data_IF_202408719608
#
_entry.id   IF_202408719608
#
_cell.length_a   1.000
_cell.length_b   1.000
_cell.length_c   1.000
_cell.angle_alpha   90.00
_cell.angle_beta   90.00
_cell.angle_gamma   90.00
#
_symmetry.space_group_name_H-M   'P 1'
#
loop_
_entity.id
_entity.type
_entity.pdbx_description
1 polymer ?
#
# COMPACT_ATOMS: atom_id res chain seq x y z
N UNK A 1 8.99 12.81 -26.89
CA UNK A 1 7.80 13.41 -27.26
C UNK A 1 6.90 12.57 -27.45
N UNK A 2 6.76 11.37 -27.61
CA UNK A 2 6.09 10.31 -27.57
C UNK A 2 5.75 9.25 -26.26
N UNK A 3 6.85 9.45 -25.88
CA UNK A 3 7.31 8.71 -24.01
C UNK A 3 6.61 9.73 -23.13
N UNK A 4 6.66 10.75 -23.61
CA UNK A 4 5.92 11.89 -22.96
C UNK A 4 3.97 12.20 -22.49
N UNK A 5 3.26 11.92 -23.45
CA UNK A 5 2.18 11.57 -23.71
C UNK A 5 1.59 10.53 -22.67
N UNK A 6 2.40 9.26 -23.66
CA UNK A 6 2.22 7.87 -22.91
C UNK A 6 2.40 8.15 -20.62
N UNK A 7 3.20 8.71 -20.63
CA UNK A 7 3.35 9.12 -18.90
C UNK A 7 2.04 10.07 -18.56
N UNK A 8 1.63 11.20 -19.42
CA UNK A 8 0.48 11.53 -18.96
C UNK A 8 -0.41 10.80 -19.26
N UNK A 9 -1.21 10.23 -19.80
CA UNK A 9 -2.42 9.62 -20.17
C UNK A 9 -2.33 8.26 -18.73
N UNK A 10 -0.99 7.95 -18.60
CA UNK A 10 -1.23 6.73 -17.73
C UNK A 10 -1.63 7.91 -16.31
N UNK A 11 -1.15 8.51 -16.10
CA UNK A 11 -1.26 9.64 -14.90
C UNK A 11 -2.81 10.20 -14.87
N UNK A 12 -3.32 10.47 -16.19
CA UNK A 12 -5.09 11.21 -16.04
C UNK A 12 -5.87 9.74 -15.80
N UNK A 13 -5.40 8.46 -16.35
CA UNK A 13 -5.58 7.55 -16.18
C UNK A 13 -6.03 6.94 -14.58
N UNK A 14 -5.13 7.02 -14.38
CA UNK A 14 -4.64 6.61 -12.63
C UNK A 14 -5.40 7.64 -11.52
N UNK A 15 -5.51 9.09 -12.21
CA UNK A 15 -6.31 9.66 -11.38
C UNK A 15 -7.81 9.75 -11.44
N UNK A 16 -8.40 9.12 -12.66
CA UNK A 16 -9.56 9.10 -13.21
C UNK A 16 -10.12 7.89 -12.17
N UNK A 17 -9.07 6.30 -12.30
CA UNK A 17 -9.79 5.36 -11.76
C UNK A 17 -9.41 5.65 -10.14
N UNK A 18 -8.87 5.98 -9.48
CA UNK A 18 -8.35 6.57 -8.22
C UNK A 18 -10.27 7.47 -7.47
N UNK A 19 -9.97 8.27 -8.44
CA UNK A 19 -10.99 9.27 -8.17
C UNK A 19 -13.23 8.45 -8.18
N UNK A 20 -12.96 7.22 -9.36
CA UNK A 20 -14.14 6.57 -9.08
C UNK A 20 -13.96 5.62 -7.79
N UNK A 21 -13.14 5.03 -7.88
CA UNK A 21 -12.84 4.11 -6.68
C UNK A 21 -13.47 5.20 -5.32
N UNK A 22 -12.80 6.30 -5.21
CA UNK A 22 -13.28 7.37 -4.35
C UNK A 22 -14.83 6.97 -3.86
N UNK A 23 -15.36 7.62 -5.12
CA UNK A 23 -16.65 8.07 -5.53
C UNK A 23 -17.44 7.01 -5.28
N UNK A 24 -17.42 5.81 -5.55
CA UNK A 24 -18.01 4.46 -5.48
C UNK A 24 -17.71 3.67 -3.92
N UNK A 25 -16.65 4.32 -2.74
CA UNK A 25 -16.37 4.13 -2.04
C UNK A 25 -17.30 4.93 -0.39
N UNK A 26 -17.40 6.22 -1.14
CA UNK A 26 -18.47 7.32 -0.45
C UNK A 26 -19.47 6.70 -0.58
N UNK A 27 -20.29 6.33 -2.02
CA UNK A 27 -21.50 5.87 -2.03
C UNK A 27 -21.88 4.13 -0.85
N UNK A 28 -21.20 3.45 -1.58
CA UNK A 28 -20.73 1.73 -0.67
C UNK A 28 -21.19 2.26 0.98
N UNK A 29 -20.50 3.34 1.28
CA UNK A 29 -20.39 3.13 2.87
C UNK A 29 -21.79 3.90 3.24
N UNK A 30 -22.41 4.86 2.31
CA UNK A 30 -23.06 5.67 2.82
C UNK A 30 -24.57 4.65 2.25
N UNK A 31 -24.70 3.96 1.72
CA UNK A 31 -25.56 2.99 1.14
C UNK A 31 -25.76 1.65 2.51
N UNK A 32 -24.76 1.87 2.56
CA UNK A 32 -23.88 0.43 3.96
C UNK A 32 -23.87 1.43 5.34
N UNK A 33 -24.66 2.06 5.53
CA UNK A 33 -24.69 2.63 6.68
C UNK A 33 -24.69 1.05 8.04
N UNK A 34 -23.93 0.09 7.88
CA UNK A 34 -23.60 -1.18 8.46
C UNK A 34 -23.54 -0.77 10.10
N UNK A 35 -24.50 -1.36 10.77
CA UNK A 35 -24.40 -2.01 11.84
C UNK A 35 -23.02 -3.06 12.64
N UNK A 36 -22.00 -3.07 11.59
CA UNK A 36 -21.00 -3.56 11.83
C UNK A 36 -19.81 -2.92 12.28
N UNK A 37 -19.26 -3.45 13.42
CA UNK A 37 -17.83 -3.76 14.13
C UNK A 37 -16.63 -3.26 13.52
N UNK A 38 -16.09 -2.72 12.66
CA UNK A 38 -14.90 -2.31 12.72
C UNK A 38 -14.45 -0.57 11.86
N UNK A 39 -15.01 0.17 12.73
CA UNK A 39 -15.09 1.62 12.25
C UNK A 39 -13.65 2.18 11.96
N UNK A 40 -12.45 1.27 12.51
CA UNK A 40 -11.15 1.39 12.42
C UNK A 40 -10.56 1.42 10.74
N UNK A 41 -10.90 0.13 10.76
CA UNK A 41 -10.48 0.02 9.23
C UNK A 41 -11.29 0.97 7.97
N UNK A 42 -12.32 1.07 8.42
CA UNK A 42 -13.36 1.83 7.10
C UNK A 42 -12.78 2.95 7.17
N UNK A 43 -12.43 4.09 8.22
CA UNK A 43 -11.58 5.27 8.61
C UNK A 43 -10.29 5.55 7.84
N UNK A 44 -9.49 4.43 8.03
CA UNK A 44 -7.84 4.08 7.07
C UNK A 44 -8.46 4.01 5.95
N UNK A 45 -9.21 3.17 5.30
CA UNK A 45 -9.66 2.89 4.08
C UNK A 45 -10.23 3.77 3.08
N UNK A 46 -11.17 5.19 3.97
CA UNK A 46 -11.08 6.39 3.47
C UNK A 46 -10.09 7.33 3.31
N UNK A 47 -9.11 7.64 4.50
CA UNK A 47 -8.34 8.72 4.80
C UNK A 47 -6.71 8.21 3.76
N UNK A 48 -6.89 6.54 3.77
CA UNK A 48 -6.07 6.14 2.45
C UNK A 48 -6.21 6.28 1.12
N UNK A 49 -8.20 6.16 0.90
CA UNK A 49 -8.13 6.40 -0.46
C UNK A 49 -7.86 7.90 -0.95
N UNK A 50 -8.07 9.21 -0.07
CA UNK A 50 -7.97 10.36 -0.29
C UNK A 50 -6.63 10.83 -0.43
N UNK A 51 -5.51 10.28 0.24
CA UNK A 51 -4.10 10.11 0.41
C UNK A 51 -3.52 9.17 -0.70
N UNK A 52 -4.01 8.38 -1.48
CA UNK A 52 -3.93 8.11 -2.77
C UNK A 52 -4.08 8.72 -3.96
N UNK A 53 -5.31 9.71 -3.53
CA UNK A 53 -5.82 10.38 -5.03
C UNK A 53 -5.18 11.88 -4.66
N UNK A 54 -5.03 12.48 -3.59
CA UNK A 54 -3.70 13.56 -3.42
C UNK A 54 -2.26 12.94 -4.21
N UNK A 55 -1.50 11.98 -4.01
CA UNK A 55 -0.50 11.93 -4.67
C UNK A 55 -0.87 11.82 -5.83
N UNK A 56 -1.87 11.07 -6.35
CA UNK A 56 -1.44 10.34 -8.34
C UNK A 56 -2.41 11.77 -8.67
N UNK A 57 -2.57 12.90 -7.86
CA UNK A 57 -2.83 14.59 -8.40
C UNK A 57 -1.41 15.13 -8.19
N UNK A 58 -0.80 15.25 -7.53
CA UNK A 58 0.64 15.38 -7.33
C UNK A 58 1.39 14.98 -7.97
N UNK A 59 1.67 13.62 -8.23
CA UNK A 59 2.69 13.04 -9.25
C UNK A 59 1.87 13.52 -10.89
N UNK A 60 0.99 13.62 -11.49
CA UNK A 60 0.17 14.28 -12.48
C UNK A 60 0.29 15.67 -12.15
N UNK A 61 0.79 16.63 -11.30
CA UNK A 61 1.13 18.06 -11.52
C UNK A 61 2.72 18.23 -11.85
N UNK A 62 3.47 17.37 -11.24
CA UNK A 62 4.96 17.08 -11.19
C UNK A 62 5.03 17.03 -13.01
N UNK A 63 4.69 16.10 -13.45
CA UNK A 63 5.16 15.60 -14.79
C UNK A 63 4.11 16.41 -15.68
N UNK A 64 3.79 17.48 -14.90
CA UNK A 64 3.25 18.50 -15.98
C UNK A 64 4.10 19.79 -15.79
N UNK A 65 5.66 19.84 -14.87
CA UNK A 65 6.88 20.47 -14.60
C UNK A 65 6.08 21.88 -13.69
N UNK A 66 4.97 21.45 -12.57
CA UNK A 66 4.10 22.61 -11.88
C UNK A 66 4.85 23.18 -10.69
N UNK A 67 5.70 22.42 -10.07
CA UNK A 67 6.80 22.78 -9.01
C UNK A 67 7.70 22.59 -9.55
N UNK A 68 8.36 22.61 -10.43
CA UNK A 68 9.80 22.78 -10.83
C UNK A 68 10.43 24.17 -9.91
N UNK A 69 10.21 25.18 -9.64
CA UNK A 69 10.48 26.17 -9.33
C UNK A 69 10.92 25.94 -7.56
N UNK A 70 9.97 24.92 -6.70
CA UNK A 70 9.72 24.75 -5.39
C UNK A 70 10.28 23.16 -5.46
N UNK A 71 11.19 23.01 -5.44
CA UNK A 71 11.67 21.36 -4.76
C UNK A 71 11.01 21.46 -3.51
N UNK A 72 11.19 21.79 -2.27
CA UNK A 72 10.54 21.54 -1.19
C UNK A 72 9.13 21.24 -0.95
N UNK A 73 8.25 21.51 -2.02
CA UNK A 73 7.17 21.79 -1.92
C UNK A 73 7.01 20.34 -2.42
N UNK A 74 7.68 20.27 -3.86
CA UNK A 74 7.50 18.41 -4.52
C UNK A 74 7.70 17.32 -3.47
N UNK A 75 8.68 17.37 -2.70
CA UNK A 75 8.73 16.16 -2.30
C UNK A 75 8.15 16.51 -1.01
N UNK A 76 7.65 17.30 -0.20
CA UNK A 76 5.99 17.54 0.72
C UNK A 76 4.95 17.14 0.13
N UNK A 77 4.97 17.14 -1.07
CA UNK A 77 3.39 16.90 -1.78
C UNK A 77 3.15 15.68 -2.25
N UNK A 78 4.53 14.64 -2.94
CA UNK A 78 4.62 13.51 -2.52
C UNK A 78 4.74 12.84 -1.63
N UNK A 79 5.15 13.11 -0.81
CA UNK A 79 5.92 11.77 0.91
C UNK A 79 4.48 12.05 1.33
N UNK A 80 4.30 13.12 1.89
CA UNK A 80 2.77 12.62 3.14
C UNK A 80 2.27 12.03 2.65
N UNK A 81 1.19 12.46 1.69
CA UNK A 81 0.17 11.34 1.18
C UNK A 81 0.55 10.20 0.92
N UNK A 82 1.75 10.15 0.17
CA UNK A 82 2.22 8.54 0.56
C UNK A 82 2.23 7.89 1.19
N UNK A 83 3.00 8.34 2.27
CA UNK A 83 3.53 7.89 3.27
C UNK A 83 1.64 7.39 4.39
N UNK A 84 1.01 8.70 4.30
CA UNK A 84 0.00 8.90 4.78
C UNK A 84 -1.32 7.14 4.14
N UNK A 85 -1.09 6.81 2.57
CA UNK A 85 -1.66 5.82 2.20
C UNK A 85 -1.09 4.86 2.33
N UNK A 86 0.22 4.57 2.72
CA UNK A 86 1.36 3.44 3.08
C UNK A 86 0.72 2.51 4.43
N UNK A 87 0.53 3.55 5.29
CA UNK A 87 0.47 3.49 6.82
C UNK A 87 -0.95 3.35 6.96
N UNK A 88 -1.90 3.81 6.46
CA UNK A 88 -3.61 3.12 5.98
C UNK A 88 -3.95 1.68 5.59
N UNK A 89 -3.18 1.23 4.30
CA UNK A 89 -3.16 0.15 3.81
C UNK A 89 -2.49 -1.08 4.94
N UNK A 90 -1.40 -0.66 5.40
CA UNK A 90 -0.58 -1.51 6.42
C UNK A 90 -1.54 -1.63 7.55
N UNK A 91 -1.77 -1.23 8.43
CA UNK A 91 -2.86 -0.79 9.45
C UNK A 91 -3.76 -1.42 9.38
N UNK A 92 -4.84 -1.47 8.19
CA UNK A 92 -5.75 -2.41 7.64
C UNK A 92 -5.48 -4.14 7.73
N UNK A 93 -4.24 -3.95 7.13
CA UNK A 93 -3.48 -5.27 6.46
C UNK A 93 -3.33 -5.70 7.52
N UNK A 94 -2.47 -5.75 8.67
CA UNK A 94 -2.28 -6.23 10.14
C UNK A 94 -3.36 -6.34 11.29
N UNK A 95 -4.13 -5.59 10.85
CA UNK A 95 -5.79 -5.54 11.71
C UNK A 95 -6.65 -6.80 11.37
N UNK A 96 -6.78 -6.78 9.59
CA UNK A 96 -7.33 -8.06 9.17
C UNK A 96 -6.27 -9.45 9.35
N UNK A 97 -5.23 -9.11 9.61
CA UNK A 97 -4.27 -9.97 9.83
C UNK A 97 -4.52 -11.08 11.55
N UNK A 98 -4.68 -10.25 12.37
CA UNK A 98 -5.26 -10.11 13.68
C UNK A 98 -5.93 -11.76 13.96
N UNK A 99 -6.48 -11.75 13.70
CA UNK A 99 -7.67 -13.45 13.72
C UNK A 99 -6.78 -14.42 13.71
N UNK A 100 -5.79 -14.07 12.93
CA UNK A 100 -5.03 -15.34 11.97
C UNK A 100 -3.65 -15.44 12.73
N UNK A 101 -3.03 -14.74 12.75
CA UNK A 101 -1.70 -14.13 13.29
C UNK A 101 -1.55 -14.88 14.60
N UNK A 102 -0.25 -15.21 15.10
CA UNK A 102 0.10 -15.64 16.98
C UNK A 102 0.29 -14.19 17.26
N UNK A 103 -0.36 -13.73 18.33
CA UNK A 103 0.18 -12.29 19.46
C UNK A 103 1.88 -11.74 18.85
N UNK A 104 2.51 -12.99 19.09
CA UNK A 104 4.32 -12.38 18.87
C UNK A 104 4.46 -11.72 17.24
N UNK A 105 3.49 -12.37 16.28
CA UNK A 105 3.80 -12.16 14.78
C UNK A 105 3.09 -10.72 14.62
N UNK A 106 1.80 -10.73 15.00
CA UNK A 106 1.31 -9.57 15.20
C UNK A 106 2.09 -8.17 15.92
N UNK A 107 2.72 -8.65 17.19
CA UNK A 107 3.61 -7.46 17.64
C UNK A 107 4.90 -6.77 16.92
N UNK A 108 5.58 -7.90 16.02
CA UNK A 108 6.41 -7.51 15.09
C UNK A 108 6.01 -7.18 13.76
N UNK A 109 5.15 -7.46 13.38
CA UNK A 109 4.19 -6.55 12.42
C UNK A 109 4.43 -4.83 12.65
N UNK A 110 3.83 -4.92 13.86
CA UNK A 110 3.46 -3.20 14.36
C UNK A 110 4.72 -2.72 14.33
N UNK A 111 5.65 -3.16 15.06
CA UNK A 111 6.86 -2.90 15.20
C UNK A 111 7.76 -2.63 13.64
N UNK A 112 7.83 -3.37 12.61
CA UNK A 112 7.90 -3.73 11.61
C UNK A 112 7.91 -2.48 10.65
N UNK A 113 6.09 -2.00 11.08
CA UNK A 113 5.48 -0.74 10.49
C UNK A 113 5.70 0.53 10.70
N UNK A 114 6.52 0.39 12.11
CA UNK A 114 6.17 1.66 13.14
C UNK A 114 8.39 2.04 12.34
N UNK A 115 8.90 1.23 12.90
CA UNK A 115 10.69 1.51 12.71
C UNK A 115 10.97 1.03 11.04
N UNK A 116 10.94 0.18 10.28
CA UNK A 116 11.29 -0.26 9.23
C UNK A 116 10.25 0.71 8.17
N UNK A 117 9.23 0.74 7.90
CA UNK A 117 8.27 1.22 6.89
C UNK A 117 8.50 2.75 7.12
N UNK A 118 8.41 3.15 8.10
CA UNK A 118 7.77 4.81 8.39
C UNK A 118 9.48 5.67 8.44
N UNK A 119 10.54 4.50 9.58
CA UNK A 119 11.57 4.84 9.02
C UNK A 119 12.57 5.47 7.99
N UNK A 120 11.86 4.27 6.74
CA UNK A 120 12.12 4.13 5.58
C UNK A 120 11.74 5.36 5.18
N UNK A 121 10.33 5.96 5.14
CA UNK A 121 9.76 6.91 4.53
C UNK A 121 10.73 8.14 4.77
N UNK A 122 10.76 8.27 6.35
CA UNK A 122 11.59 9.52 6.17
C UNK A 122 13.14 9.50 5.89
N UNK A 123 13.76 8.42 5.57
CA UNK A 123 14.72 8.51 4.96
C UNK A 123 14.75 8.87 3.68
N UNK A 124 13.44 8.31 2.69
CA UNK A 124 13.12 8.74 1.27
C UNK A 124 13.01 10.10 1.08
N UNK A 125 12.25 10.23 1.72
CA UNK A 125 12.47 12.00 2.29
C UNK A 125 13.64 12.60 2.23
N UNK A 126 14.60 12.20 2.90
CA UNK A 126 16.11 12.84 3.19
C UNK A 126 16.76 12.70 1.45
N UNK A 127 16.76 11.16 0.96
CA UNK A 127 17.23 11.11 -0.31
C UNK A 127 17.01 12.05 -1.03
N UNK A 128 15.32 12.34 -1.29
CA UNK A 128 14.60 13.35 -2.12
C UNK A 128 15.27 14.55 -2.61
N UNK A 129 15.53 15.04 -0.69
CA UNK A 129 16.02 16.26 -0.27
C UNK A 129 16.81 16.50 -0.79
N UNK A 130 18.24 15.57 -1.18
CA UNK A 130 19.40 15.73 -1.41
C UNK A 130 19.81 15.60 -3.12
N UNK A 131 18.98 14.99 -3.67
CA UNK A 131 18.71 14.79 -4.96
C UNK A 131 18.34 15.96 -5.74
N UNK A 132 17.11 16.80 -4.97
CA UNK A 132 16.45 17.51 -5.74
C UNK A 132 16.94 19.60 -5.13
N UNK A 133 17.52 19.10 -3.84
CA UNK A 133 18.12 20.18 -3.62
C UNK A 133 19.42 20.50 -3.38
N UNK A 134 20.67 19.49 -3.63
CA UNK A 134 21.53 19.51 -3.00
C UNK A 134 22.80 19.21 -4.40
N UNK A 135 22.71 18.40 -5.07
CA UNK A 135 23.12 17.33 -5.68
C UNK A 135 22.25 16.63 -7.10
N UNK A 136 22.11 16.15 -8.51
CA UNK A 136 22.35 14.98 -9.10
C UNK A 136 22.74 13.72 -9.05
N UNK A 137 24.08 14.03 -8.08
CA UNK A 137 24.90 12.67 -7.85
C UNK A 137 24.27 12.27 -6.98
N UNK A 138 23.17 12.32 -6.29
CA UNK A 138 22.65 11.55 -5.66
C UNK A 138 21.09 10.39 -5.91
N UNK A 139 20.93 10.78 -7.33
CA UNK A 139 19.38 10.32 -7.70
C UNK A 139 20.07 9.07 -7.66
N UNK A 140 21.05 8.00 -7.35
CA UNK A 140 21.22 6.92 -7.45
C UNK A 140 20.67 6.35 -6.41
N UNK A 141 20.75 7.31 -4.97
CA UNK A 141 20.79 6.94 -3.36
C UNK A 141 19.08 6.89 -3.42
N UNK A 142 17.69 7.96 -4.44
CA UNK A 142 16.79 7.94 -4.34
C UNK A 142 15.89 6.91 -4.65
N UNK A 143 16.77 6.71 -5.86
CA UNK A 143 16.33 5.19 -6.53
C UNK A 143 17.04 3.54 -5.58
N UNK A 144 17.80 3.91 -5.04
CA UNK A 144 18.09 2.75 -3.69
C UNK A 144 16.88 3.10 -2.86
N UNK A 145 17.07 3.76 -2.32
CA UNK A 145 15.61 3.68 -0.97
C UNK A 145 14.54 3.68 -1.44
N UNK A 146 13.95 3.80 -2.65
CA UNK A 146 12.79 3.74 -3.26
C UNK A 146 12.74 2.24 -3.65
N UNK A 147 13.46 1.51 -4.36
CA UNK A 147 13.95 -0.24 -4.07
C UNK A 147 13.79 -0.68 -2.71
N UNK A 148 14.54 -0.33 -1.69
CA UNK A 148 14.42 -1.23 -0.72
C UNK A 148 12.95 -0.65 0.45
N UNK A 149 12.24 0.06 -0.11
CA UNK A 149 11.03 0.47 0.52
C UNK A 149 10.15 -0.12 0.06
N UNK A 150 10.33 -0.51 -0.91
CA UNK A 150 9.24 -1.42 -2.25
C UNK A 150 8.90 -3.11 -1.70
N UNK A 151 10.72 -3.42 -1.46
CA UNK A 151 11.40 -4.60 -1.07
C UNK A 151 10.29 -4.77 0.35
N UNK A 152 10.76 -3.84 0.79
CA UNK A 152 10.35 -3.72 2.59
C UNK A 152 8.95 -4.12 2.73
N UNK A 153 7.89 -2.99 1.84
CA UNK A 153 6.79 -3.69 1.56
C UNK A 153 6.28 -4.98 1.50
N UNK A 154 6.75 -5.51 0.13
CA UNK A 154 6.42 -6.75 -0.17
C UNK A 154 6.65 -7.94 0.73
N UNK A 155 7.93 -7.32 1.66
CA UNK A 155 8.64 -8.72 2.80
C UNK A 155 7.47 -8.99 3.85
N UNK A 156 7.04 -8.07 4.26
CA UNK A 156 6.20 -7.91 4.97
C UNK A 156 4.62 -8.58 5.12
N UNK A 157 4.32 -8.02 3.52
CA UNK A 157 2.66 -8.84 3.10
C UNK A 157 3.44 -10.29 3.01
N UNK A 158 4.28 -10.68 1.99
CA UNK A 158 4.89 -12.05 2.46
C UNK A 158 4.72 -13.11 3.24
N UNK A 159 5.54 -12.46 3.86
CA UNK A 159 5.75 -13.28 5.59
C UNK A 159 4.35 -13.67 6.11
N UNK A 160 3.51 -12.15 6.26
CA UNK A 160 1.96 -12.85 6.87
C UNK A 160 1.40 -13.82 5.66
N UNK A 161 1.43 -13.51 4.74
CA UNK A 161 0.44 -13.71 4.05
C UNK A 161 0.54 -15.49 3.78
N UNK A 162 2.12 -15.61 3.68
CA UNK A 162 2.57 -17.24 3.97
C UNK A 162 2.82 -17.82 5.07
N UNK A 163 2.81 -17.22 6.41
CA UNK A 163 1.81 -17.74 7.72
C UNK A 163 0.63 -18.07 7.47
N UNK A 164 -0.32 -17.32 6.44
CA UNK A 164 -1.58 -17.15 6.66
C UNK A 164 -2.20 -18.78 5.97
N UNK A 165 -1.44 -18.40 4.95
CA UNK A 165 -1.98 -20.03 3.32
C UNK A 165 -1.23 -21.65 4.09
N UNK A 166 0.06 -21.33 4.68
CA UNK A 166 0.70 -22.36 5.73
C UNK A 166 -0.14 -22.74 7.02
N UNK A 167 -1.07 -21.72 7.83
CA UNK A 167 -1.92 -22.33 8.92
C UNK A 167 -3.71 -22.68 8.12
N UNK A 168 -3.93 -22.00 7.41
CA UNK A 168 -4.79 -22.52 6.75
C UNK A 168 -4.54 -23.85 6.02
N UNK A 169 -3.99 -24.03 5.36
CA UNK A 169 -4.03 -25.40 4.63
C UNK A 169 -3.14 -26.44 5.81
N UNK A 170 -2.79 -26.41 6.63
CA UNK A 170 -2.46 -27.08 8.11
C UNK A 170 -3.76 -27.53 8.65
N UNK A 171 -4.79 -26.82 8.80
CA UNK A 171 -5.91 -26.99 9.93
C UNK A 171 -6.70 -27.29 8.77
N UNK A 172 -6.83 -27.22 7.60
CA UNK A 172 -7.72 -27.94 6.63
C UNK A 172 -7.13 -29.28 6.27
N UNK A 173 -6.01 -29.69 6.16
CA UNK A 173 -5.34 -30.61 6.42
C UNK A 173 -6.09 -32.32 7.01
N UNK A 174 -6.60 -31.43 8.41
CA UNK A 174 -7.22 -32.54 9.63
C UNK A 174 -8.94 -32.45 9.67
N UNK A 175 -9.70 -31.80 8.66
CA UNK A 175 -10.74 -31.91 8.77
C UNK A 175 -11.41 -33.07 8.06
N UNK A 176 -12.47 -33.27 8.87
CA UNK A 176 -13.28 -34.64 8.37
C UNK A 176 -14.33 -34.18 7.14
N UNK A 177 -14.87 -33.00 7.19
CA UNK A 177 -15.94 -32.53 6.10
C UNK A 177 -15.01 -32.34 4.76
N UNK A 178 -15.25 -33.15 3.62
CA UNK A 178 -14.70 -33.29 2.97
C UNK A 178 -14.97 -31.71 1.41
N UNK A 179 -16.04 -31.30 1.68
CA UNK A 179 -16.71 -30.14 1.13
C UNK A 179 -15.97 -28.98 1.29
N UNK A 180 -15.96 -28.94 2.87
CA UNK A 180 -14.97 -27.33 3.62
C UNK A 180 -13.89 -27.81 3.10
N UNK A 181 -13.28 -28.67 3.03
CA UNK A 181 -12.15 -29.22 2.53
C UNK A 181 -11.58 -28.77 1.55
N UNK A 182 -12.23 -28.95 0.52
CA UNK A 182 -12.25 -28.62 -0.99
C UNK A 182 -12.06 -26.85 -1.46
N UNK A 183 -13.54 -26.60 -0.40
CA UNK A 183 -13.54 -25.44 -0.12
C UNK A 183 -12.52 -24.05 -0.34
N UNK A 184 -11.66 -24.35 1.04
CA UNK A 184 -10.70 -23.96 1.62
C UNK A 184 -9.29 -23.82 0.90
N UNK A 185 -9.09 -25.27 0.39
CA UNK A 185 -8.27 -25.28 -0.39
C UNK A 185 -7.82 -24.39 -1.73
N UNK A 186 -9.62 -24.49 -1.99
CA UNK A 186 -9.35 -23.71 -4.11
C UNK A 186 -9.18 -22.06 -3.16
N UNK A 187 -9.96 -21.25 -1.96
CA UNK A 187 -9.66 -20.42 -1.81
C UNK A 187 -8.30 -20.14 -1.24
N UNK A 188 -7.64 -21.02 -0.41
CA UNK A 188 -5.68 -21.12 -0.21
C UNK A 188 -4.98 -21.05 -2.10
N UNK A 189 -5.66 -21.57 -2.96
CA UNK A 189 -4.87 -21.42 -4.39
C UNK A 189 -4.79 -20.38 -4.83
N UNK A 190 -6.28 -19.20 -4.72
CA UNK A 190 -6.59 -17.87 -5.07
C UNK A 190 -5.65 -17.04 -4.58
N UNK A 191 -5.91 -17.45 -2.93
CA UNK A 191 -4.50 -16.96 -2.24
C UNK A 191 -2.87 -16.61 -2.53
N UNK A 192 -2.81 -18.14 -3.39
CA UNK A 192 -1.32 -18.44 -3.50
C UNK A 192 -1.14 -17.24 -4.94
N UNK A 193 -1.89 -17.74 -5.94
CA UNK A 193 -2.34 -16.85 -7.08
C UNK A 193 -2.27 -15.24 -7.11
N UNK A 194 -3.00 -14.64 -6.22
CA UNK A 194 -3.45 -13.26 -5.69
C UNK A 194 -1.71 -13.07 -4.77
N UNK A 195 -1.19 -13.47 -4.34
CA UNK A 195 -0.03 -13.24 -3.89
C UNK A 195 1.29 -13.63 -5.15
N UNK A 196 1.27 -14.46 -5.85
CA UNK A 196 2.05 -14.47 -7.13
C UNK A 196 2.12 -12.96 -8.06
N UNK A 197 0.95 -12.79 -8.13
CA UNK A 197 0.72 -11.50 -9.14
C UNK A 197 1.02 -9.92 -8.26
N UNK A 198 0.89 -9.97 -6.57
CA UNK A 198 1.74 -8.91 -6.27
C UNK A 198 3.42 -9.22 -6.01
N UNK A 199 3.77 -10.15 -6.60
CA UNK A 199 5.56 -10.21 -6.62
C UNK A 199 5.85 -10.06 -8.24
#
# INVERSE_FOLDING_TARGET
MIIDLCLQIVSVASVASIATLLINNINYWYILDLKYSDKVNIRCQFIGLIAAFAFQLDLLLINLEYFKDYPIAEILLINIPWQLYSNCYFIIFIRQSDLLLPRKMMWAAWAYLIIVINGLAVYDSYAYYLEYCVSEDYIWLGNLVDFISSLSFLFLECIVNLWIIVKMANKVRNQANSGYKILVMKLCIVLVIYFLMDM
#
